data_IF_692027011048
#
_entry.id   IF_692027011048
#
_cell.length_a   1.000
_cell.length_b   1.000
_cell.length_c   1.000
_cell.angle_alpha   90.00
_cell.angle_beta   90.00
_cell.angle_gamma   90.00
#
_symmetry.space_group_name_H-M   'P 1'
#
loop_
_entity.id
_entity.type
_entity.pdbx_description
1 polymer ?
#
# COMPACT_ATOMS: atom_id res chain seq x y z
N UNK A 1 28.89 71.26 13.73
CA UNK A 1 28.35 69.73 13.95
C UNK A 1 27.99 68.71 12.67
N UNK A 2 28.58 68.07 12.36
CA UNK A 2 28.68 66.55 12.76
C UNK A 2 27.21 65.72 12.19
N UNK A 3 26.96 65.00 11.81
CA UNK A 3 27.60 63.94 11.83
C UNK A 3 27.31 63.31 10.17
N UNK A 4 28.08 62.90 9.41
CA UNK A 4 28.20 61.48 8.31
C UNK A 4 28.33 59.84 9.00
N UNK A 5 26.79 58.95 8.97
CA UNK A 5 27.36 57.78 9.42
C UNK A 5 27.23 57.03 7.81
N UNK A 6 28.00 56.57 8.07
CA UNK A 6 28.11 55.62 7.08
C UNK A 6 27.75 54.35 7.30
N UNK A 7 26.94 53.38 6.72
CA UNK A 7 26.48 52.24 6.63
C UNK A 7 27.57 51.25 6.38
N UNK A 8 27.96 51.05 7.06
CA UNK A 8 29.07 49.66 7.18
C UNK A 8 28.48 48.12 6.31
N UNK A 9 28.59 48.20 5.07
CA UNK A 9 28.29 46.70 4.62
C UNK A 9 29.21 45.64 5.15
N UNK A 10 28.89 45.03 6.49
CA UNK A 10 29.87 44.23 6.58
C UNK A 10 29.89 42.46 5.89
N UNK A 11 30.95 42.34 4.99
CA UNK A 11 31.27 41.35 4.32
C UNK A 11 31.51 40.40 5.48
N UNK A 12 30.27 39.06 5.15
CA UNK A 12 30.52 38.29 5.65
C UNK A 12 32.29 36.96 5.15
N UNK A 13 33.08 37.49 5.52
CA UNK A 13 33.90 36.19 5.20
C UNK A 13 34.03 34.77 5.21
N UNK A 14 33.77 34.00 4.35
CA UNK A 14 33.25 32.78 3.88
C UNK A 14 34.02 31.48 5.20
N UNK A 15 33.11 31.00 6.31
CA UNK A 15 33.66 29.65 6.74
C UNK A 15 33.50 28.82 6.00
N UNK A 16 34.67 27.92 5.47
CA UNK A 16 35.07 26.98 4.80
C UNK A 16 34.13 25.40 5.23
N UNK A 17 33.34 25.31 4.92
CA UNK A 17 32.23 23.87 5.41
C UNK A 17 33.18 22.92 5.69
N UNK A 18 33.42 22.50 6.76
CA UNK A 18 33.84 20.82 6.82
C UNK A 18 32.54 19.91 6.05
N UNK A 19 32.92 19.05 5.16
CA UNK A 19 32.56 18.28 4.76
C UNK A 19 31.33 17.59 5.78
N UNK A 20 29.94 17.70 6.39
CA UNK A 20 29.34 16.77 7.04
C UNK A 20 29.09 15.30 7.10
N UNK A 21 30.37 14.78 7.18
CA UNK A 21 29.77 12.80 7.25
C UNK A 21 28.52 12.65 7.69
N UNK A 22 27.90 12.00 7.08
CA UNK A 22 26.83 11.05 7.35
C UNK A 22 25.18 11.71 7.76
N UNK A 23 24.51 11.31 6.98
CA UNK A 23 23.37 11.15 6.78
C UNK A 23 22.17 10.58 5.49
N UNK A 24 22.43 9.92 4.62
CA UNK A 24 22.12 9.79 3.41
C UNK A 24 20.46 9.49 3.89
N UNK A 25 19.78 10.31 3.56
CA UNK A 25 18.18 9.74 3.52
C UNK A 25 18.23 8.85 3.05
N UNK A 26 17.43 7.79 3.63
CA UNK A 26 16.52 6.49 2.93
C UNK A 26 15.99 6.64 1.77
N UNK A 27 16.93 6.95 0.44
CA UNK A 27 16.87 6.31 -0.85
C UNK A 27 15.99 5.25 -1.27
N UNK A 28 14.91 5.56 -1.41
CA UNK A 28 14.52 4.33 -1.88
C UNK A 28 15.18 3.31 -3.78
N UNK A 29 15.58 1.93 -2.81
CA UNK A 29 16.82 1.21 -4.04
C UNK A 29 15.80 1.49 -5.53
N UNK A 30 16.28 1.46 -6.43
CA UNK A 30 16.00 0.86 -7.92
C UNK A 30 15.27 0.40 -7.75
N UNK A 31 14.19 -0.40 -8.40
CA UNK A 31 13.47 -1.43 -8.76
C UNK A 31 14.55 -2.56 -9.26
N UNK A 32 14.17 -3.56 -8.88
CA UNK A 32 15.62 -4.68 -8.79
C UNK A 32 17.09 -4.67 -8.28
N UNK A 33 17.35 -3.51 -7.43
CA UNK A 33 18.30 -3.22 -6.76
C UNK A 33 18.11 -4.22 -5.36
N UNK A 34 19.32 -4.50 -4.87
CA UNK A 34 19.48 -4.89 -3.49
C UNK A 34 18.88 -4.33 -2.32
N UNK A 35 17.58 -4.94 -1.51
CA UNK A 35 17.62 -3.77 -0.49
C UNK A 35 18.60 -3.43 0.26
N UNK A 36 18.67 -2.17 0.88
CA UNK A 36 19.44 -2.02 2.10
C UNK A 36 19.28 -2.96 3.27
N UNK A 37 20.11 -3.04 4.49
CA UNK A 37 20.30 -4.35 5.30
C UNK A 37 18.84 -4.15 6.17
N UNK A 38 19.00 -2.91 6.66
CA UNK A 38 16.87 -2.65 7.22
C UNK A 38 15.92 -2.88 6.66
N UNK A 39 15.87 -2.61 5.63
CA UNK A 39 14.87 -2.98 4.27
C UNK A 39 14.78 -4.13 3.75
N UNK A 40 15.76 -5.05 3.80
CA UNK A 40 15.62 -6.59 3.98
C UNK A 40 15.41 -7.47 4.83
N UNK A 41 15.87 -6.83 6.41
CA UNK A 41 15.36 -7.25 7.30
C UNK A 41 13.94 -6.76 8.03
N UNK A 42 13.13 -6.04 7.31
CA UNK A 42 12.08 -5.42 7.39
C UNK A 42 10.89 -6.88 6.14
N UNK A 43 11.80 -6.50 5.15
CA UNK A 43 10.65 -7.92 3.99
C UNK A 43 10.98 -9.47 4.62
N UNK A 44 12.07 -9.54 5.24
CA UNK A 44 11.94 -11.07 5.82
C UNK A 44 11.15 -10.90 6.62
N UNK A 45 10.73 -10.35 7.57
CA UNK A 45 9.67 -10.30 8.98
C UNK A 45 7.98 -10.00 7.69
N UNK A 46 8.02 -9.70 6.78
CA UNK A 46 6.38 -9.60 6.21
C UNK A 46 6.73 -10.24 5.47
N UNK A 47 7.28 -10.58 4.39
CA UNK A 47 7.00 -12.16 3.52
C UNK A 47 6.26 -12.86 3.50
N UNK A 48 6.80 -13.47 4.75
CA UNK A 48 5.96 -14.83 5.48
C UNK A 48 4.97 -14.80 6.08
N UNK A 49 4.25 -13.33 6.25
CA UNK A 49 2.86 -13.37 6.96
C UNK A 49 1.79 -13.38 5.88
N UNK A 50 2.72 -12.47 4.36
CA UNK A 50 1.86 -12.39 3.28
C UNK A 50 1.49 -13.10 2.57
N UNK A 51 2.65 -14.52 2.77
CA UNK A 51 2.43 -15.68 1.76
C UNK A 51 1.73 -16.72 2.85
N UNK A 52 1.74 -16.58 3.89
CA UNK A 52 0.73 -17.34 4.31
C UNK A 52 -0.68 -17.31 4.68
N UNK A 53 -0.80 -15.80 4.69
CA UNK A 53 -2.40 -15.65 4.51
C UNK A 53 -3.32 -15.77 3.26
N UNK A 54 -4.16 -16.00 3.84
CA UNK A 54 -5.47 -16.72 2.64
C UNK A 54 -6.08 -15.51 2.10
N UNK A 55 -6.01 -14.32 2.84
CA UNK A 55 -7.40 -13.36 2.94
C UNK A 55 -6.68 -11.96 3.34
N UNK A 56 -7.08 -10.76 2.78
CA UNK A 56 -6.55 -9.53 3.50
C UNK A 56 -7.43 -8.35 3.99
N UNK A 57 -7.10 -7.88 5.13
CA UNK A 57 -8.17 -6.81 5.60
C UNK A 57 -7.05 -5.55 5.17
N UNK A 58 -7.11 -4.44 4.35
CA UNK A 58 -6.57 -3.31 4.34
C UNK A 58 -7.09 -2.18 5.00
N UNK A 59 -6.38 -1.79 6.29
CA UNK A 59 -6.83 -0.65 6.76
C UNK A 59 -5.97 0.52 6.37
N UNK A 60 -6.50 1.61 5.72
CA UNK A 60 -5.75 2.94 5.40
C UNK A 60 -6.61 4.43 5.55
N UNK A 61 -5.87 5.40 6.00
CA UNK A 61 -6.23 6.38 5.78
C UNK A 61 -6.54 6.69 3.76
N UNK A 62 -6.83 7.78 3.66
CA UNK A 62 -6.60 8.76 2.43
C UNK A 62 -6.03 10.11 3.30
N UNK A 63 -4.19 9.75 2.19
CA UNK A 63 -3.91 10.93 2.07
C UNK A 63 -3.76 11.60 0.42
N UNK A 64 -3.70 12.88 0.65
CA UNK A 64 -3.74 13.88 -0.44
C UNK A 64 -4.77 13.19 -1.27
N UNK A 65 -5.80 12.62 -1.32
CA UNK A 65 -6.72 12.26 -2.47
C UNK A 65 -6.44 10.39 -2.94
N UNK A 66 -5.32 10.50 -2.55
CA UNK A 66 -5.11 8.83 -2.21
C UNK A 66 -4.98 7.97 -1.37
N UNK A 67 -4.24 6.84 -1.34
CA UNK A 67 -3.73 6.04 -0.75
C UNK A 67 -2.13 6.30 -0.54
N UNK A 68 -1.37 5.88 0.75
CA UNK A 68 -0.51 6.36 1.27
C UNK A 68 0.55 5.61 0.10
N UNK A 69 2.07 6.30 0.38
CA UNK A 69 3.32 5.53 -0.08
C UNK A 69 3.24 4.24 0.14
N UNK A 70 3.39 4.80 1.40
CA UNK A 70 4.01 3.78 2.59
C UNK A 70 3.42 1.99 2.20
N UNK A 71 1.81 2.45 2.44
CA UNK A 71 1.16 1.04 1.38
C UNK A 71 1.52 0.20 0.12
N UNK A 72 1.85 1.47 -1.03
CA UNK A 72 2.01 1.11 -2.09
C UNK A 72 3.09 0.44 -2.25
N UNK A 73 4.60 0.99 -1.29
CA UNK A 73 5.88 0.13 -1.45
C UNK A 73 5.48 -1.24 -0.86
N UNK A 74 4.92 -1.28 0.13
CA UNK A 74 4.40 -2.96 0.67
C UNK A 74 3.51 -4.08 -0.15
N UNK A 75 2.87 -3.03 -0.92
CA UNK A 75 2.54 -3.98 -2.25
C UNK A 75 3.03 -4.75 -3.60
N UNK A 76 4.14 -3.15 -3.59
CA UNK A 76 4.96 -3.63 -4.98
C UNK A 76 6.53 -4.23 -4.55
N UNK A 77 6.45 -4.06 -2.85
CA UNK A 77 7.95 -5.23 -2.98
C UNK A 77 7.55 -6.96 -2.79
N UNK A 78 6.05 -7.23 -2.65
CA UNK A 78 5.62 -8.53 -3.00
C UNK A 78 4.49 -8.63 -3.87
N UNK A 79 5.07 -9.12 -5.05
CA UNK A 79 4.03 -9.67 -6.11
C UNK A 79 3.36 -10.97 -5.76
N UNK A 80 4.10 -11.93 -5.78
CA UNK A 80 3.54 -13.20 -6.00
C UNK A 80 2.49 -13.47 -4.29
N UNK A 81 2.87 -12.69 -3.52
CA UNK A 81 2.37 -12.95 -2.02
C UNK A 81 0.79 -12.88 -2.12
N UNK A 82 0.38 -11.51 -3.11
CA UNK A 82 -1.11 -11.45 -3.15
C UNK A 82 -1.90 -11.79 -4.19
N UNK A 83 -1.22 -12.86 -5.15
CA UNK A 83 -2.10 -13.56 -6.19
C UNK A 83 -2.53 -14.39 -5.76
N UNK A 84 -3.90 -14.36 -6.51
CA UNK A 84 -5.08 -15.32 -6.50
C UNK A 84 -5.64 -15.19 -4.79
N UNK A 85 -5.69 -13.95 -4.01
CA UNK A 85 -5.99 -13.89 -2.79
C UNK A 85 -7.10 -12.41 -2.42
N UNK A 86 -8.23 -12.87 -1.84
CA UNK A 86 -8.86 -11.39 -2.06
C UNK A 86 -8.70 -10.68 -0.90
N UNK A 87 -9.11 -9.46 -1.33
CA UNK A 87 -8.46 -7.76 -0.52
C UNK A 87 -9.62 -7.24 -0.18
N UNK A 88 -10.44 -7.35 1.37
CA UNK A 88 -11.42 -6.48 1.80
C UNK A 88 -10.72 -4.64 2.10
N UNK A 89 -11.14 -3.79 2.07
CA UNK A 89 -10.68 -2.54 2.43
C UNK A 89 -11.74 -1.63 3.88
N UNK A 90 -10.89 -1.59 5.14
CA UNK A 90 -11.39 -0.19 5.86
C UNK A 90 -10.98 0.79 5.46
N UNK A 91 -11.38 2.11 5.85
CA UNK A 91 -10.92 3.26 5.20
C UNK A 91 -11.49 4.40 5.68
N UNK A 92 -10.43 5.41 6.29
CA UNK A 92 -10.68 6.39 7.11
C UNK A 92 -10.18 7.58 6.64
N UNK A 93 -10.71 9.02 6.86
CA UNK A 93 -10.34 10.12 6.48
C UNK A 93 -11.43 11.33 6.45
N UNK A 94 -11.02 12.50 6.31
CA UNK A 94 -11.70 13.34 6.48
C UNK A 94 -13.05 13.47 5.83
N UNK A 95 -13.65 14.27 4.83
CA UNK A 95 -14.97 14.04 4.04
C UNK A 95 -15.30 12.84 3.11
N UNK A 96 -14.24 12.08 2.55
CA UNK A 96 -14.65 11.28 1.73
C UNK A 96 -14.76 9.71 2.59
N UNK A 97 -14.14 10.14 4.21
CA UNK A 97 -14.26 8.95 4.90
C UNK A 97 -12.88 8.00 4.31
N UNK A 98 -12.14 7.97 3.70
CA UNK A 98 -11.34 7.59 2.65
C UNK A 98 -11.59 6.48 1.37
N UNK A 99 -12.94 6.85 1.15
CA UNK A 99 -13.36 5.78 0.10
C UNK A 99 -12.38 6.31 -1.40
N UNK A 100 -11.96 7.50 -1.36
CA UNK A 100 -11.16 7.88 -2.97
C UNK A 100 -9.22 6.70 -3.06
N UNK A 101 -8.79 6.36 -1.71
CA UNK A 101 -7.82 5.65 -1.28
C UNK A 101 -8.31 4.54 -1.94
N UNK A 102 -9.50 3.93 -1.37
CA UNK A 102 -10.08 3.25 -1.60
C UNK A 102 -10.21 2.32 -3.12
N UNK A 103 -10.80 3.20 -4.04
CA UNK A 103 -10.94 3.60 -5.98
C UNK A 103 -9.82 3.62 -6.32
N UNK A 104 -8.55 4.34 -5.82
CA UNK A 104 -7.36 3.87 -6.32
C UNK A 104 -6.33 2.69 -5.77
N UNK A 105 -6.73 1.92 -4.95
CA UNK A 105 -6.41 1.03 -4.77
C UNK A 105 -6.67 -0.35 -5.87
N UNK A 106 -8.10 -0.43 -5.79
CA UNK A 106 -8.95 -1.18 -6.44
C UNK A 106 -8.00 -1.74 -8.21
N UNK A 107 -7.81 -0.71 -8.45
CA UNK A 107 -7.01 -1.07 -9.51
C UNK A 107 -5.81 -1.76 -9.79
N UNK A 108 -4.90 -1.38 -8.43
CA UNK A 108 -3.78 -1.79 -7.97
C UNK A 108 -3.81 -3.12 -7.59
N UNK A 109 -5.05 -3.49 -6.80
CA UNK A 109 -4.86 -4.76 -6.25
C UNK A 109 -5.10 -5.75 -7.51
N UNK A 110 -5.82 -5.32 -8.50
CA UNK A 110 -6.29 -6.06 -9.79
C UNK A 110 -5.23 -6.28 -10.52
N UNK A 111 -4.31 -5.23 -10.59
CA UNK A 111 -3.07 -5.37 -11.17
C UNK A 111 -1.72 -6.44 -10.87
N UNK A 112 -1.56 -6.77 -9.35
CA UNK A 112 -0.85 -7.77 -9.03
C UNK A 112 -1.73 -8.97 -8.79
N UNK A 113 -2.67 -9.26 -9.04
CA UNK A 113 -3.57 -10.76 -9.32
C UNK A 113 -4.45 -10.72 -7.78
N UNK A 114 -4.66 -9.68 -7.24
CA UNK A 114 -5.80 -9.97 -6.25
C UNK A 114 -7.05 -9.91 -6.32
N UNK A 115 -7.92 -10.18 -5.49
CA UNK A 115 -9.69 -9.93 -6.22
C UNK A 115 -10.07 -8.98 -4.75
N UNK A 116 -10.71 -8.22 -4.98
CA UNK A 116 -11.46 -7.02 -4.19
C UNK A 116 -13.05 -7.49 -3.60
N UNK A 117 -12.97 -7.50 -2.48
CA UNK A 117 -14.64 -7.58 -2.64
C UNK A 117 -15.07 -6.24 -2.48
N UNK A 118 -16.25 -6.42 -2.52
CA UNK A 118 -17.57 -5.61 -2.95
C UNK A 118 -17.70 -4.64 -1.94
N UNK A 119 -18.12 -5.17 -0.65
CA UNK A 119 -18.25 -4.30 0.69
C UNK A 119 -16.69 -3.80 1.03
N UNK A 120 -16.87 -2.71 1.87
CA UNK A 120 -16.04 -1.46 2.06
C UNK A 120 -16.56 -1.07 3.25
N UNK A 121 -15.77 -0.86 4.60
CA UNK A 121 -16.21 -0.14 5.80
C UNK A 121 -15.47 1.29 5.53
N UNK A 122 -16.16 2.81 5.72
CA UNK A 122 -15.57 4.14 5.34
C UNK A 122 -15.49 4.42 6.71
N UNK A 123 -14.54 5.03 7.52
CA UNK A 123 -14.43 5.81 8.54
C UNK A 123 -14.64 7.40 7.77
N UNK A 124 -15.75 8.09 7.57
CA UNK A 124 -15.91 9.50 7.60
C UNK A 124 -15.50 10.26 9.57
N UNK A 125 -14.71 11.32 9.43
CA UNK A 125 -14.33 11.70 10.67
C UNK A 125 -13.81 10.71 11.76
N UNK A 126 -13.09 9.73 11.59
CA UNK A 126 -12.63 8.68 12.38
C UNK A 126 -12.25 8.89 13.10
N UNK A 127 -11.91 10.28 14.36
CA UNK A 127 -11.38 10.26 15.53
C UNK A 127 -12.50 10.81 16.30
N UNK A 128 -14.00 10.91 15.34
CA UNK A 128 -14.76 11.51 16.14
C UNK A 128 -15.61 10.36 16.55
N UNK A 129 -15.50 9.05 15.66
CA UNK A 129 -16.17 7.81 15.63
C UNK A 129 -15.55 7.07 16.79
N UNK A 130 -14.76 7.28 17.20
CA UNK A 130 -13.90 5.95 18.41
C UNK A 130 -13.95 6.91 19.75
N UNK A 131 -14.15 6.38 20.85
CA UNK A 131 -14.25 6.58 22.01
C UNK A 131 -12.40 6.13 22.33
N UNK A 132 -12.24 7.30 23.33
CA UNK A 132 -10.64 7.16 23.77
C UNK A 132 -9.61 6.04 24.11
N UNK A 133 -10.65 5.09 24.46
CA UNK A 133 -10.35 3.02 24.72
C UNK A 133 -9.78 2.66 23.51
N UNK A 134 -10.29 3.34 22.19
CA UNK A 134 -10.46 2.95 20.74
C UNK A 134 -11.73 1.85 20.61
N UNK A 135 -12.80 1.58 21.90
CA UNK A 135 -13.61 1.42 20.95
C UNK A 135 -14.60 2.12 20.22
N UNK A 136 -15.33 2.03 19.36
CA UNK A 136 -16.54 2.18 17.90
C UNK A 136 -17.83 3.01 19.18
N UNK A 137 -17.89 4.52 18.95
CA UNK A 137 -18.89 5.00 19.53
C UNK A 137 -20.41 4.46 19.01
N UNK A 138 -20.35 3.56 18.18
CA UNK A 138 -21.58 2.94 17.39
C UNK A 138 -21.71 1.49 16.78
N UNK A 139 -21.28 0.33 18.41
CA UNK A 139 -20.67 -0.55 18.16
C UNK A 139 -21.95 -1.69 17.11
N UNK A 140 -23.08 -1.16 17.69
CA UNK A 140 -23.75 -2.03 16.58
C UNK A 140 -23.75 -1.83 15.44
N UNK A 141 -23.70 -0.68 14.41
CA UNK A 141 -23.52 -0.34 13.18
C UNK A 141 -22.14 -1.00 12.94
N UNK A 142 -21.14 -0.39 13.35
CA UNK A 142 -19.52 -0.80 13.16
C UNK A 142 -20.22 -2.78 13.10
N UNK A 143 -20.09 -3.07 13.61
CA UNK A 143 -20.29 -4.75 13.80
C UNK A 143 -21.29 -5.38 12.68
N UNK A 144 -22.15 -4.51 12.74
CA UNK A 144 -22.92 -5.33 11.42
C UNK A 144 -22.12 -5.05 10.18
N UNK A 145 -21.95 -3.53 10.11
CA UNK A 145 -20.68 -3.70 8.93
C UNK A 145 -19.39 -4.66 8.39
N UNK A 146 -19.17 -4.71 9.80
CA UNK A 146 -17.70 -5.82 10.18
C UNK A 146 -18.26 -7.30 9.37
N UNK A 147 -19.30 -7.67 9.88
CA UNK A 147 -19.80 -8.93 9.96
C UNK A 147 -19.99 -9.29 8.24
N UNK A 148 -20.91 -8.24 7.81
CA UNK A 148 -21.17 -8.16 6.35
C UNK A 148 -19.92 -8.35 5.35
N UNK A 149 -18.83 -7.61 5.63
CA UNK A 149 -17.21 -7.62 4.85
C UNK A 149 -16.75 -8.61 5.42
N UNK A 150 -16.29 -9.26 6.51
CA UNK A 150 -15.77 -10.33 6.91
C UNK A 150 -16.56 -11.47 6.50
N UNK A 151 -17.85 -11.62 6.58
CA UNK A 151 -18.63 -13.08 5.57
C UNK A 151 -18.39 -12.82 4.24
N UNK A 152 -18.44 -12.15 3.52
CA UNK A 152 -18.12 -12.29 2.37
C UNK A 152 -16.66 -12.01 2.10
N UNK A 153 -15.68 -11.67 2.40
CA UNK A 153 -13.82 -12.12 2.62
C UNK A 153 -13.94 -13.46 2.32
N UNK A 154 -14.24 -14.08 3.91
CA UNK A 154 -14.30 -15.31 4.47
C UNK A 154 -14.79 -16.07 2.86
N UNK A 155 -15.79 -16.44 2.35
CA UNK A 155 -16.54 -17.10 1.39
C UNK A 155 -15.35 -16.50 0.37
N UNK A 156 -14.82 -15.28 0.08
CA UNK A 156 -13.68 -15.99 -1.36
C UNK A 156 -12.90 -16.15 -0.92
N UNK A 157 -11.94 -16.26 0.22
CA UNK A 157 -10.83 -16.72 1.31
C UNK A 157 -10.62 -18.32 0.61
N UNK A 158 -11.95 -19.02 1.26
CA UNK A 158 -11.85 -20.73 1.30
C UNK A 158 -12.08 -20.55 0.05
N UNK A 159 -13.03 -20.05 -1.01
CA UNK A 159 -13.17 -20.72 -2.36
C UNK A 159 -11.98 -20.44 -3.14
N UNK A 160 -11.12 -19.36 -2.98
CA UNK A 160 -9.84 -19.07 -3.45
C UNK A 160 -8.41 -19.86 -3.05
N UNK A 161 -8.84 -20.39 -1.90
CA UNK A 161 -7.58 -21.05 -1.20
C UNK A 161 -7.89 -22.76 -1.56
N UNK A 162 -9.41 -22.80 -1.89
CA UNK A 162 -9.39 -24.43 -2.11
C UNK A 162 -9.20 -24.63 -3.42
N UNK A 163 -9.41 -23.58 -4.82
CA UNK A 163 -9.03 -23.25 -5.93
C UNK A 163 -7.77 -23.46 -5.85
N UNK A 164 -7.01 -22.68 -5.59
CA UNK A 164 -5.00 -22.23 -5.49
C UNK A 164 -4.69 -23.73 -5.46
N UNK A 165 -4.85 -24.60 -4.02
CA UNK A 165 -5.00 -26.18 -3.54
C UNK A 165 -5.26 -27.25 -4.79
N UNK A 166 -6.05 -27.26 -5.84
CA UNK A 166 -6.56 -27.81 -6.69
C UNK A 166 -5.64 -27.33 -7.77
N UNK A 167 -5.89 -26.34 -8.13
CA UNK A 167 -5.38 -25.63 -9.50
C UNK A 167 -3.90 -24.79 -9.35
N UNK A 168 -2.94 -25.00 -9.16
CA UNK A 168 -1.69 -23.76 -8.60
C UNK A 168 -1.78 -22.65 -9.61
N UNK A 169 -2.20 -21.37 -8.93
CA UNK A 169 -2.14 -20.36 -9.89
C UNK A 169 -0.99 -19.83 -10.35
N UNK A 170 -1.26 -19.86 -11.82
CA UNK A 170 -0.23 -19.60 -12.42
C UNK A 170 -0.01 -18.68 -13.44
N UNK A 171 0.90 -17.64 -13.18
CA UNK A 171 1.06 -16.60 -13.83
C UNK A 171 2.20 -16.93 -14.67
N UNK A 172 1.87 -16.76 -15.96
CA UNK A 172 2.70 -17.41 -17.19
C UNK A 172 3.85 -15.86 -17.08
N UNK A 173 4.93 -16.31 -16.93
CA UNK A 173 6.08 -15.22 -17.68
C UNK A 173 5.40 -15.00 -18.80
N UNK A 174 5.59 -13.69 -19.00
CA UNK A 174 4.96 -12.87 -20.23
C UNK A 174 7.10 -12.47 -21.25
N UNK A 175 6.98 -13.98 -21.85
CA UNK A 175 8.37 -13.71 -22.37
C UNK A 175 8.58 -14.12 -24.02
N UNK A 176 8.13 -13.06 -24.40
CA UNK A 176 8.62 -12.71 -25.82
C UNK A 176 7.79 -13.28 -27.21
N UNK A 177 7.94 -12.62 -28.36
CA UNK A 177 6.45 -13.24 -29.48
C UNK A 177 7.24 -14.82 -29.74
N UNK A 178 6.20 -15.26 -29.31
CA UNK A 178 6.39 -16.61 -30.40
C UNK A 178 6.35 -16.48 -32.05
N UNK A 179 7.98 -16.41 -32.25
CA UNK A 179 7.94 -16.00 -33.97
C UNK A 179 7.86 -17.42 -34.30
N UNK A 180 7.32 -17.39 -35.67
CA UNK A 180 7.23 -18.78 -36.08
C UNK A 180 5.91 -19.74 -35.79
N UNK A 181 4.53 -19.47 -37.23
CA UNK A 181 4.59 -20.65 -38.00
C UNK A 181 3.23 -21.56 -37.74
N UNK A 182 2.41 -20.98 -37.64
CA UNK A 182 1.30 -22.32 -38.51
C UNK A 182 -0.01 -21.51 -38.35
N UNK A 183 -0.68 -21.36 -40.02
CA UNK A 183 -1.92 -21.21 -40.38
C UNK A 183 -2.76 -22.45 -40.17
N UNK A 184 -3.86 -21.83 -39.22
CA UNK A 184 -4.78 -23.18 -39.06
C UNK A 184 -5.61 -22.84 -38.10
N UNK A 185 -6.81 -22.71 -38.86
CA UNK A 185 -9.12 -22.59 -38.41
C UNK A 185 -8.71 -22.21 -37.51
N UNK A 186 -9.88 -20.81 -37.96
CA UNK A 186 -11.25 -20.20 -36.69
C UNK A 186 -11.90 -21.45 -36.86
N UNK A 187 -12.65 -21.77 -35.91
CA UNK A 187 -14.12 -22.48 -35.91
C UNK A 187 -14.85 -21.62 -34.70
#
# INVERSE_FOLDING_TARGET
MARRTGRGVRRLRGRSARPRRGRTAPRFPAFGSTPPPATAAALERVTPVLARADAFVVVTPEYNHSYPASLKNVIDWHNPQWHAKPVAFVSYGGLSGGLRAVEHLRPVFAEVHAVTVRDTISFHGARERFAEDGSPKDPESVNTAAETLLTRLEWWARSLAESRAKRPYTVRPTTTPRTAGRPGRCV
#
